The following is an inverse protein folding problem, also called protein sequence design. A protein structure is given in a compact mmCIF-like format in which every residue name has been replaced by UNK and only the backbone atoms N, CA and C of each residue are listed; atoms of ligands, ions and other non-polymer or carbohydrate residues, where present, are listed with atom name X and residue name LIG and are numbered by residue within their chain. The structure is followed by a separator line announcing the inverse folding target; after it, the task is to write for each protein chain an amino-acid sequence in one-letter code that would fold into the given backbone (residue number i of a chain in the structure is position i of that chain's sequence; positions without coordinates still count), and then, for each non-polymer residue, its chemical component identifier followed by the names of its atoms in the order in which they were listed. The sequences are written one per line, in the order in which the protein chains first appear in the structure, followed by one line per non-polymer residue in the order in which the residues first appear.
data_IF_289278369362
#
_entry.id   IF_289278369362
#
_cell.length_a   1.000
_cell.length_b   1.000
_cell.length_c   1.000
_cell.angle_alpha   90.00
_cell.angle_beta   90.00
_cell.angle_gamma   90.00
#
_symmetry.space_group_name_H-M   'P 1'
#
loop_
_entity.id
_entity.type
_entity.pdbx_description
1 polymer ?
#
# COMPACT_ATOMS: atom_id res chain seq x y z
N UNK A 1 -4.15 20.60 71.58
CA UNK A 1 -3.62 20.68 70.40
C UNK A 1 -4.20 19.67 69.65
N UNK A 2 -4.42 20.43 67.87
CA UNK A 2 -4.65 19.71 67.14
C UNK A 2 -4.17 18.51 66.30
N UNK A 3 -5.44 17.53 65.84
CA UNK A 3 -4.69 16.57 64.78
C UNK A 3 -6.27 15.46 64.55
N UNK A 4 -6.56 14.96 63.70
CA UNK A 4 -6.98 14.75 62.34
C UNK A 4 -7.51 14.09 62.29
N UNK A 5 -8.99 14.50 61.61
CA UNK A 5 -9.53 13.11 60.64
C UNK A 5 -9.30 12.90 59.41
N UNK A 6 -9.32 11.56 59.38
CA UNK A 6 -8.92 11.28 57.76
C UNK A 6 -10.20 10.25 57.29
N UNK A 7 -11.20 10.65 56.72
CA UNK A 7 -11.94 10.46 55.48
C UNK A 7 -11.21 9.82 54.89
N UNK A 8 -11.24 8.41 54.57
CA UNK A 8 -11.00 7.87 52.84
C UNK A 8 -12.63 7.61 51.90
N UNK A 9 -12.07 8.93 51.60
CA UNK A 9 -13.23 8.93 49.74
C UNK A 9 -12.57 7.69 48.96
N UNK A 10 -13.31 6.66 48.78
CA UNK A 10 -12.93 6.13 47.77
C UNK A 10 -13.18 6.61 46.43
N UNK A 11 -11.99 7.06 45.77
CA UNK A 11 -12.00 7.41 44.93
C UNK A 11 -12.38 5.97 43.70
N UNK A 12 -13.44 6.00 43.37
CA UNK A 12 -13.98 5.01 41.56
C UNK A 12 -13.15 5.25 40.44
N UNK A 13 -12.14 5.28 40.47
CA UNK A 13 -11.44 5.12 38.78
C UNK A 13 -12.40 5.13 37.90
N UNK A 14 -13.13 5.80 36.93
CA UNK A 14 -13.56 5.68 35.63
C UNK A 14 -12.62 4.94 34.96
N UNK A 15 -12.11 3.78 35.17
CA UNK A 15 -11.75 3.35 33.98
C UNK A 15 -12.59 3.13 32.46
N UNK A 16 -11.48 3.74 31.53
CA UNK A 16 -11.71 3.55 29.94
C UNK A 16 -12.41 1.74 29.67
N UNK A 17 -13.50 2.12 29.46
CA UNK A 17 -14.37 0.75 28.80
C UNK A 17 -13.19 0.68 27.80
N UNK A 18 -13.10 -0.45 28.02
CA UNK A 18 -11.94 -1.64 27.24
C UNK A 18 -13.07 -2.11 25.66
N UNK A 19 -12.68 -1.11 24.56
CA UNK A 19 -13.65 -1.61 23.86
C UNK A 19 -13.61 -2.76 23.08
N UNK A 20 -14.34 -3.96 23.18
CA UNK A 20 -13.90 -5.35 22.80
C UNK A 20 -14.05 -5.11 21.69
N UNK A 21 -12.69 -5.64 21.21
CA UNK A 21 -12.79 -5.66 19.66
C UNK A 21 -13.63 -6.50 19.16
N UNK A 22 -14.42 -6.36 18.41
CA UNK A 22 -15.24 -7.07 17.71
C UNK A 22 -14.75 -8.16 17.05
N UNK A 23 -15.30 -9.59 17.70
CA UNK A 23 -14.26 -10.79 16.51
C UNK A 23 -14.59 -10.69 15.03
N UNK A 24 -13.40 -10.88 14.75
CA UNK A 24 -13.11 -10.80 13.12
C UNK A 24 -14.32 -12.28 12.46
N UNK A 25 -15.02 -11.39 11.41
CA UNK A 25 -15.97 -12.60 11.04
C UNK A 25 -15.19 -12.98 9.68
N UNK A 26 -15.22 -14.36 9.20
CA UNK A 26 -14.74 -15.08 8.54
C UNK A 26 -15.60 -16.01 7.71
N UNK A 27 -15.99 -15.34 6.22
CA UNK A 27 -16.41 -15.52 5.57
C UNK A 27 -16.85 -16.98 4.87
N UNK A 28 -18.28 -18.17 4.90
CA UNK A 28 -17.84 -19.41 4.71
C UNK A 28 -17.51 -19.57 3.17
N UNK A 29 -17.33 -21.05 2.86
CA UNK A 29 -16.92 -21.20 1.74
C UNK A 29 -18.06 -20.86 0.46
N UNK A 30 -19.03 -21.09 1.09
CA UNK A 30 -20.37 -20.44 0.31
C UNK A 30 -20.20 -19.08 -0.43
N UNK A 31 -21.52 -18.75 -0.55
CA UNK A 31 -21.75 -17.30 -1.87
C UNK A 31 -22.03 -15.98 -1.23
N UNK A 32 -23.08 -16.63 0.33
CA UNK A 32 -23.46 -15.50 1.22
C UNK A 32 -22.63 -15.13 2.44
N UNK A 33 -22.23 -13.93 1.88
CA UNK A 33 -21.19 -12.85 2.87
C UNK A 33 -21.93 -12.45 4.22
N UNK A 34 -21.67 -11.94 5.10
CA UNK A 34 -22.41 -11.35 5.93
C UNK A 34 -21.86 -9.46 5.77
N UNK A 35 -22.81 -8.57 5.65
CA UNK A 35 -22.37 -7.23 5.45
C UNK A 35 -22.63 -6.33 6.30
N UNK A 36 -21.92 -5.25 6.33
CA UNK A 36 -22.11 -4.24 7.64
C UNK A 36 -23.09 -2.79 6.27
N UNK A 37 -23.70 -2.09 7.06
CA UNK A 37 -23.32 -1.09 6.13
C UNK A 37 -22.74 0.57 6.25
N UNK A 38 -22.10 0.90 5.52
CA UNK A 38 -21.76 2.02 5.81
C UNK A 38 -21.98 2.71 6.83
N UNK A 39 -23.27 2.82 6.64
CA UNK A 39 -24.02 4.05 7.77
C UNK A 39 -23.56 3.48 9.22
N UNK A 40 -23.95 2.54 9.66
CA UNK A 40 -23.82 1.43 10.99
C UNK A 40 -22.36 1.88 11.25
N UNK A 41 -21.23 1.82 10.51
CA UNK A 41 -19.42 2.12 10.87
C UNK A 41 -19.35 3.81 11.03
N UNK A 42 -20.49 4.60 10.65
CA UNK A 42 -20.60 6.08 10.43
C UNK A 42 -19.93 7.06 9.22
N UNK A 43 -20.11 5.86 8.23
CA UNK A 43 -19.02 6.36 7.13
C UNK A 43 -20.02 7.08 6.15
N UNK A 44 -19.25 8.29 5.86
CA UNK A 44 -20.19 8.88 5.11
C UNK A 44 -20.38 8.68 3.28
N UNK A 45 -21.56 8.44 3.27
CA UNK A 45 -22.16 7.53 2.14
C UNK A 45 -22.22 8.83 0.65
N UNK A 46 -22.25 9.55 0.65
CA UNK A 46 -21.59 10.80 -0.42
C UNK A 46 -20.77 10.75 -0.66
N UNK A 47 -19.19 10.77 0.11
CA UNK A 47 -18.21 10.29 -0.21
C UNK A 47 -17.85 8.35 -0.77
N UNK A 48 -18.08 7.91 -0.40
CA UNK A 48 -18.18 6.50 -0.84
C UNK A 48 -18.49 6.67 -2.42
N UNK A 49 -19.92 7.57 -2.71
CA UNK A 49 -20.28 7.13 -3.86
C UNK A 49 -19.66 7.89 -5.09
N UNK A 50 -18.50 9.32 -3.97
CA UNK A 50 -17.91 9.60 -5.37
C UNK A 50 -16.33 8.44 -5.65
N UNK A 51 -16.08 7.39 -4.36
CA UNK A 51 -15.01 6.67 -4.69
C UNK A 51 -15.23 5.93 -5.43
N UNK A 52 -16.55 5.26 -5.55
CA UNK A 52 -17.30 4.25 -6.07
C UNK A 52 -17.61 4.80 -7.95
N UNK A 53 -17.93 6.21 -7.92
CA UNK A 53 -17.44 6.43 -9.41
C UNK A 53 -16.38 6.99 -10.24
N UNK A 54 -15.28 7.40 -8.75
CA UNK A 54 -14.09 7.25 -9.23
C UNK A 54 -13.48 6.43 -9.80
N UNK A 55 -13.76 4.97 -9.44
CA UNK A 55 -13.12 3.47 -9.39
C UNK A 55 -13.45 3.18 -10.97
N UNK A 56 -14.94 3.29 -11.01
CA UNK A 56 -14.98 2.91 -12.12
C UNK A 56 -14.63 3.96 -13.49
N UNK A 57 -14.48 5.16 -13.33
CA UNK A 57 -13.50 5.91 -14.52
C UNK A 57 -12.05 5.35 -14.58
N UNK A 58 -11.86 5.00 -13.38
CA UNK A 58 -10.06 4.75 -13.12
C UNK A 58 -9.85 3.15 -13.65
N UNK A 59 -11.25 2.42 -14.87
CA UNK A 59 -10.65 0.93 -15.03
C UNK A 59 -10.98 0.29 -14.09
N UNK A 60 -11.45 0.34 -13.01
CA UNK A 60 -11.88 -0.97 -12.25
C UNK A 60 -12.55 -1.83 -12.66
N UNK A 61 -12.26 -3.33 -12.44
CA UNK A 61 -13.35 -4.23 -12.40
C UNK A 61 -13.92 -4.91 -11.61
N UNK A 62 -13.57 -5.26 -10.18
CA UNK A 62 -13.92 -5.58 -9.32
C UNK A 62 -13.30 -4.89 -8.30
N UNK A 63 -13.88 -4.48 -6.97
CA UNK A 63 -13.55 -3.66 -5.74
C UNK A 63 -14.25 -4.08 -4.57
N UNK A 64 -13.76 -4.65 -3.22
CA UNK A 64 -14.30 -5.42 -2.27
C UNK A 64 -13.66 -4.17 -1.49
N UNK A 65 -14.78 -3.80 -0.40
CA UNK A 65 -13.88 -3.22 1.31
C UNK A 65 -14.63 -4.10 2.54
N UNK A 66 -13.86 -4.92 2.76
CA UNK A 66 -14.04 -5.54 4.47
C UNK A 66 -13.59 -4.73 5.64
N UNK A 67 -14.64 -4.64 6.60
CA UNK A 67 -14.77 -4.23 7.84
C UNK A 67 -14.61 -5.56 9.03
N UNK A 68 -13.90 -5.41 9.88
CA UNK A 68 -13.67 -6.77 10.54
C UNK A 68 -13.95 -7.92 9.95
N UNK A 69 -13.94 -8.30 8.32
CA UNK A 69 -14.11 -9.27 7.56
C UNK A 69 -15.32 -9.22 7.11
N UNK A 70 -16.27 -8.46 7.36
CA UNK A 70 -17.58 -8.51 6.36
C UNK A 70 -17.96 -7.38 5.50
N UNK A 71 -17.90 -7.76 4.71
CA UNK A 71 -18.59 -7.30 3.61
C UNK A 71 -19.01 -5.37 3.60
N UNK A 72 -18.32 -4.54 3.42
CA UNK A 72 -18.97 -2.89 3.73
C UNK A 72 -19.28 -2.57 2.23
N UNK A 73 -18.53 -2.89 1.05
CA UNK A 73 -18.43 -2.86 -0.19
C UNK A 73 -18.11 -3.69 -0.88
N UNK A 74 -19.08 -3.68 -2.23
CA UNK A 74 -18.90 -5.05 -3.12
C UNK A 74 -19.34 -4.49 -4.81
N UNK A 75 -18.90 -3.78 -5.36
CA UNK A 75 -19.02 -3.22 -7.02
C UNK A 75 -18.42 -4.04 -7.59
N UNK A 76 -19.32 -4.45 -9.13
CA UNK A 76 -17.92 -4.91 -10.37
C UNK A 76 -18.94 -3.51 -11.29
N UNK A 77 -17.65 -3.63 -12.55
CA UNK A 77 -18.09 -2.76 -13.38
C UNK A 77 -17.95 -3.20 -14.63
N UNK A 78 -18.91 -2.96 -15.49
CA UNK A 78 -19.08 -3.40 -17.06
C UNK A 78 -19.63 -4.96 -16.82
N UNK A 79 -18.82 -5.85 -17.87
CA UNK A 79 -19.22 -7.23 -17.66
C UNK A 79 -18.49 -7.90 -16.30
N UNK A 80 -18.24 -7.33 -15.97
CA UNK A 80 -17.17 -8.24 -15.01
C UNK A 80 -18.39 -8.41 -13.46
N UNK A 81 -18.26 -9.75 -13.21
CA UNK A 81 -19.01 -10.24 -11.98
C UNK A 81 -18.66 -10.75 -10.69
N UNK A 82 -19.05 -11.16 -9.80
CA UNK A 82 -18.37 -11.55 -8.74
C UNK A 82 -17.71 -12.98 -8.90
N UNK A 83 -18.05 -13.74 -9.97
CA UNK A 83 -17.66 -15.18 -10.47
C UNK A 83 -16.23 -14.73 -11.18
N UNK A 84 -16.50 -13.74 -11.51
CA UNK A 84 -15.38 -13.61 -13.07
C UNK A 84 -13.61 -13.70 -12.60
N UNK A 85 -13.10 -14.58 -13.16
CA UNK A 85 -11.71 -14.40 -13.20
C UNK A 85 -10.42 -13.57 -13.32
N UNK A 86 -9.76 -13.30 -12.65
CA UNK A 86 -8.81 -12.17 -12.94
C UNK A 86 -7.18 -12.25 -12.26
N UNK A 87 -6.21 -12.47 -13.36
CA UNK A 87 -4.93 -12.19 -13.30
C UNK A 87 -4.36 -11.20 -11.51
N UNK A 88 -3.56 -11.50 -10.86
CA UNK A 88 -2.87 -10.84 -9.60
C UNK A 88 -1.46 -10.06 -10.20
N UNK A 89 -1.07 -10.42 -10.93
CA UNK A 89 0.30 -10.12 -11.29
C UNK A 89 0.66 -10.30 -10.15
N UNK A 90 2.03 -8.63 -9.90
CA UNK A 90 3.10 -9.01 -8.70
C UNK A 90 2.36 -8.90 -7.60
N UNK A 91 0.60 -9.13 -7.54
CA UNK A 91 0.42 -9.20 -6.11
C UNK A 91 0.42 -10.75 -5.47
N UNK A 92 0.10 -11.36 -6.74
CA UNK A 92 0.74 -13.12 -6.25
C UNK A 92 2.17 -13.21 -5.37
N UNK A 93 3.48 -12.42 -5.53
CA UNK A 93 4.15 -12.28 -4.96
C UNK A 93 4.01 -12.16 -3.33
N UNK A 94 2.90 -11.78 -2.51
CA UNK A 94 2.62 -11.65 -1.14
C UNK A 94 2.14 -13.22 -0.74
N UNK A 95 1.31 -13.59 -1.87
CA UNK A 95 0.60 -15.01 -1.87
C UNK A 95 2.34 -16.06 -1.50
N UNK A 96 2.67 -16.31 -2.44
CA UNK A 96 4.25 -16.86 -2.52
C UNK A 96 5.15 -16.61 -1.19
N UNK A 97 5.23 -14.99 -1.16
CA UNK A 97 5.53 -14.98 0.71
C UNK A 97 5.10 -15.65 1.72
N UNK A 98 4.22 -15.82 1.53
CA UNK A 98 3.05 -17.01 2.72
C UNK A 98 3.54 -18.06 2.66
N UNK A 99 3.45 -18.49 1.33
CA UNK A 99 3.72 -20.13 1.15
C UNK A 99 5.16 -20.31 1.35
N UNK A 100 5.89 -19.64 1.40
CA UNK A 100 7.35 -19.66 1.89
C UNK A 100 7.74 -19.91 3.33
N UNK A 101 6.51 -18.95 4.08
CA UNK A 101 6.46 -18.66 5.70
C UNK A 101 5.71 -20.45 6.45
N UNK A 102 4.94 -20.87 5.40
CA UNK A 102 4.33 -22.27 5.81
C UNK A 102 5.16 -23.27 5.54
N UNK A 103 6.24 -23.02 4.32
CA UNK A 103 7.25 -24.54 4.25
C UNK A 103 8.06 -24.10 5.28
N UNK A 104 8.58 -22.93 5.57
CA UNK A 104 9.24 -22.93 6.94
C UNK A 104 8.92 -23.47 8.07
N UNK A 105 7.84 -23.01 8.25
CA UNK A 105 7.22 -24.07 9.48
C UNK A 105 6.74 -25.03 9.53
N UNK A 106 6.56 -25.68 8.31
CA UNK A 106 6.87 -27.04 8.02
C UNK A 106 7.50 -28.34 7.94
N UNK A 107 9.18 -27.42 8.46
CA UNK A 107 10.18 -27.49 8.19
C UNK A 107 10.82 -28.00 6.90
N UNK A 108 10.04 -27.71 6.00
CA UNK A 108 10.58 -27.94 4.31
C UNK A 108 11.57 -27.61 3.83
N UNK A 109 12.20 -26.07 4.51
CA UNK A 109 13.27 -25.23 4.24
C UNK A 109 13.83 -23.93 5.71
N UNK A 110 14.31 -23.38 5.29
CA UNK A 110 15.38 -22.76 6.12
C UNK A 110 15.67 -21.14 4.95
N UNK A 111 15.13 -20.10 5.91
CA UNK A 111 15.59 -18.66 5.32
C UNK A 111 17.24 -18.41 4.94
N UNK A 112 17.76 -19.07 5.37
CA UNK A 112 18.96 -19.17 5.39
C UNK A 112 19.50 -20.04 4.26
N UNK A 113 18.91 -21.22 3.78
CA UNK A 113 19.53 -22.25 2.40
C UNK A 113 19.72 -21.30 1.36
N UNK A 114 20.50 -21.94 0.76
CA UNK A 114 20.85 -21.43 -0.68
C UNK A 114 20.08 -21.70 -1.58
N UNK A 115 19.44 -20.79 -2.33
CA UNK A 115 18.52 -21.07 -3.72
C UNK A 115 19.27 -22.20 -4.00
N UNK A 116 20.31 -22.41 -4.36
CA UNK A 116 20.99 -23.43 -5.45
C UNK A 116 20.70 -25.46 -4.38
N UNK A 117 20.42 -25.13 -3.12
CA UNK A 117 19.88 -26.40 -2.47
C UNK A 117 19.00 -27.03 -3.13
N UNK A 118 17.89 -26.08 -3.62
CA UNK A 118 16.79 -26.66 -4.57
C UNK A 118 16.97 -26.59 -5.85
N UNK A 119 17.20 -26.06 -6.55
CA UNK A 119 17.51 -25.98 -7.95
C UNK A 119 18.31 -26.31 -8.81
N UNK A 120 19.26 -26.23 -7.72
CA UNK A 120 21.17 -26.82 -8.44
C UNK A 120 21.63 -25.87 -8.83
N UNK A 121 23.27 -25.98 -8.90
CA UNK A 121 23.93 -25.15 -9.31
C UNK A 121 23.20 -24.90 -11.10
N UNK A 122 23.82 -23.13 -11.22
CA UNK A 122 23.97 -22.41 -12.70
C UNK A 122 22.20 -22.55 -12.82
N UNK A 123 21.69 -22.13 -11.76
CA UNK A 123 20.19 -21.30 -12.22
C UNK A 123 20.04 -20.48 -12.21
N UNK A 124 21.10 -19.55 -12.00
CA UNK A 124 22.14 -18.04 -12.43
C UNK A 124 23.15 -18.27 -13.24
N UNK A 125 23.48 -17.01 -14.35
CA UNK A 125 25.07 -16.95 -14.99
C UNK A 125 25.94 -16.70 -13.96
N UNK A 126 25.58 -15.66 -12.38
CA UNK A 126 26.71 -15.54 -11.61
C UNK A 126 27.36 -16.54 -11.42
N UNK A 127 28.73 -16.15 -11.10
CA UNK A 127 29.89 -16.92 -10.64
C UNK A 127 29.24 -18.21 -9.32
N UNK A 128 30.38 -19.16 -9.43
CA UNK A 128 29.21 -20.12 -8.54
C UNK A 128 29.50 -19.85 -7.02
N UNK A 129 30.63 -19.19 -6.74
CA UNK A 129 30.80 -18.48 -5.44
C UNK A 129 30.17 -17.37 -4.92
N UNK A 130 29.36 -16.19 -5.74
CA UNK A 130 28.00 -15.51 -5.91
C UNK A 130 26.93 -16.42 -5.40
N UNK A 131 26.41 -17.12 -6.89
CA UNK A 131 25.28 -17.62 -6.90
C UNK A 131 25.00 -18.43 -5.82
N UNK A 132 25.89 -19.14 -4.78
CA UNK A 132 25.70 -19.56 -3.49
C UNK A 132 25.74 -18.93 -2.19
N UNK A 133 26.03 -17.74 -2.42
CA UNK A 133 25.45 -16.43 -1.29
C UNK A 133 23.95 -16.26 -1.76
N UNK A 134 23.24 -16.59 -2.14
CA UNK A 134 21.88 -16.63 -3.02
C UNK A 134 21.24 -17.18 -2.03
N UNK A 135 20.27 -16.40 -0.97
CA UNK A 135 19.39 -17.71 -0.12
C UNK A 135 17.87 -17.58 -0.59
N UNK A 136 17.34 -18.36 0.06
CA UNK A 136 15.59 -18.10 0.19
C UNK A 136 14.97 -16.35 0.39
N UNK A 137 16.15 -16.18 2.07
CA UNK A 137 15.82 -15.24 2.24
C UNK A 137 15.99 -13.71 1.31
N UNK A 138 17.01 -13.95 0.39
CA UNK A 138 17.33 -12.76 0.08
C UNK A 138 16.28 -12.75 -1.53
N UNK A 139 16.08 -13.77 -1.74
CA UNK A 139 14.32 -13.67 -2.94
C UNK A 139 13.73 -12.76 -1.86
N UNK A 140 13.19 -13.45 -1.06
CA UNK A 140 11.53 -12.47 -0.12
C UNK A 140 12.38 -11.37 -0.45
N UNK A 141 13.35 -10.52 0.49
CA UNK A 141 13.52 -9.61 0.53
C UNK A 141 14.04 -8.53 -1.07
N UNK A 142 14.16 -8.96 -2.00
CA UNK A 142 14.54 -8.25 -2.91
C UNK A 142 15.87 -7.90 -3.19
N UNK A 143 17.39 -8.68 -2.62
CA UNK A 143 17.76 -8.54 -2.62
C UNK A 143 19.06 -9.76 -2.69
N UNK A 144 18.59 -10.17 -3.89
CA UNK A 144 19.59 -11.42 -4.36
C UNK A 144 20.74 -10.93 -5.20
N UNK A 145 21.08 -9.32 -5.52
CA UNK A 145 21.76 -8.94 -5.85
C UNK A 145 22.40 -9.57 -7.13
N UNK A 146 21.16 -9.61 -7.99
CA UNK A 146 21.32 -9.67 -9.31
C UNK A 146 20.82 -8.87 -10.54
N UNK A 147 20.84 -8.35 -11.54
CA UNK A 147 20.81 -7.34 -12.15
C UNK A 147 19.34 -7.55 -12.34
N UNK A 148 18.16 -6.44 -12.14
CA UNK A 148 16.83 -5.77 -12.42
C UNK A 148 16.55 -5.11 -13.68
N UNK A 149 17.51 -5.16 -14.07
CA UNK A 149 17.53 -4.28 -15.74
C UNK A 149 18.70 -5.16 -16.62
N UNK A 150 18.45 -6.07 -16.82
CA UNK A 150 19.66 -6.91 -18.00
C UNK A 150 19.51 -6.50 -19.26
N UNK A 151 20.42 -6.75 -20.14
CA UNK A 151 20.32 -5.87 -21.31
C UNK A 151 19.40 -6.81 -22.02
N UNK A 152 19.03 -6.41 -23.37
CA UNK A 152 18.03 -7.22 -24.76
C UNK A 152 18.74 -8.37 -24.69
N UNK A 153 18.38 -9.46 -25.23
CA UNK A 153 17.11 -9.48 -25.33
C UNK A 153 16.46 -10.27 -23.56
N UNK A 154 16.93 -10.22 -22.84
CA UNK A 154 16.67 -10.44 -21.12
C UNK A 154 15.73 -9.20 -20.71
N UNK A 155 14.87 -9.18 -19.72
CA UNK A 155 13.80 -8.19 -19.01
C UNK A 155 13.78 -8.95 -17.83
N UNK A 156 13.22 -7.62 -16.95
CA UNK A 156 12.90 -8.02 -15.70
C UNK A 156 11.95 -9.13 -15.03
N UNK A 157 11.64 -9.86 -15.42
CA UNK A 157 10.70 -10.91 -15.80
C UNK A 157 11.68 -12.23 -16.47
N UNK A 158 12.14 -12.05 -16.77
CA UNK A 158 13.37 -12.92 -17.93
C UNK A 158 13.78 -14.02 -16.55
N UNK A 159 13.79 -15.29 -16.08
CA UNK A 159 13.55 -16.47 -15.27
C UNK A 159 14.98 -17.41 -15.86
N UNK A 160 15.60 -17.60 -17.04
CA UNK A 160 16.40 -18.58 -17.65
C UNK A 160 17.69 -17.34 -16.90
N UNK A 161 18.37 -18.97 -16.90
CA UNK A 161 20.15 -18.66 -16.02
C UNK A 161 20.55 -17.55 -16.79
N UNK A 162 20.75 -17.59 -17.98
CA UNK A 162 21.31 -16.36 -18.85
C UNK A 162 21.07 -15.17 -18.64
N UNK A 163 19.96 -15.24 -18.49
CA UNK A 163 19.09 -13.61 -17.92
C UNK A 163 19.31 -13.09 -16.33
N UNK A 164 19.85 -14.52 -15.26
CA UNK A 164 20.11 -14.22 -14.10
C UNK A 164 21.38 -13.68 -13.97
N UNK A 165 21.81 -12.33 -13.95
CA UNK A 165 22.83 -11.85 -14.04
C UNK A 165 22.93 -11.32 -13.03
N UNK A 166 25.02 -11.41 -12.47
CA UNK A 166 24.90 -11.29 -10.98
C UNK A 166 25.71 -9.51 -11.18
N UNK A 167 25.04 -8.70 -10.51
CA UNK A 167 25.80 -7.57 -10.42
C UNK A 167 26.65 -6.86 -9.20
N UNK A 168 25.96 -7.70 -7.92
CA UNK A 168 26.94 -7.18 -6.61
C UNK A 168 26.43 -8.34 -5.98
N UNK A 169 26.91 -8.53 -4.88
CA UNK A 169 26.89 -9.92 -3.51
C UNK A 169 25.64 -9.56 -3.30
N UNK A 170 24.85 -10.81 -2.93
CA UNK A 170 23.24 -10.82 -2.11
C UNK A 170 23.71 -9.93 -0.67
N UNK A 171 22.31 -9.35 -0.16
CA UNK A 171 22.09 -9.20 0.63
C UNK A 171 22.59 -7.42 0.61
N UNK A 172 23.29 -6.81 -0.15
CA UNK A 172 24.24 -5.83 -0.40
C UNK A 172 23.58 -4.14 -1.26
N UNK A 173 22.30 -4.56 -2.34
CA UNK A 173 21.54 -4.04 -3.29
C UNK A 173 20.21 -4.23 -2.63
N UNK A 174 19.23 -3.75 -2.40
CA UNK A 174 17.43 -3.84 -2.94
C UNK A 174 17.26 -3.49 -4.48
N UNK A 175 16.67 -4.42 -5.00
CA UNK A 175 16.08 -4.29 -6.25
C UNK A 175 14.81 -5.39 -6.96
N UNK A 176 14.08 -4.70 -7.07
CA UNK A 176 12.54 -5.41 -7.39
C UNK A 176 12.82 -6.10 -8.61
N UNK A 177 13.23 -7.24 -8.41
CA UNK A 177 13.63 -8.13 -9.55
C UNK A 177 12.50 -9.52 -9.46
N UNK A 178 11.93 -9.69 -10.70
CA UNK A 178 10.46 -10.27 -10.73
C UNK A 178 11.19 -11.93 -11.12
N UNK A 179 11.87 -11.68 -12.16
CA UNK A 179 12.78 -12.78 -12.50
C UNK A 179 13.56 -14.05 -11.04
N UNK A 180 13.95 -12.85 -10.57
CA UNK A 180 14.84 -13.46 -9.71
C UNK A 180 14.12 -13.98 -8.11
N UNK A 181 12.70 -13.36 -7.95
CA UNK A 181 11.66 -13.51 -7.01
C UNK A 181 10.78 -14.80 -7.47
N UNK A 182 10.87 -14.74 -9.17
CA UNK A 182 10.25 -16.00 -9.28
C UNK A 182 10.92 -17.54 -9.32
N UNK A 183 12.12 -17.88 -8.41
CA UNK A 183 12.94 -18.67 -8.63
C UNK A 183 12.30 -19.51 -6.83
N UNK A 184 11.68 -18.83 -6.48
CA UNK A 184 10.68 -19.27 -4.96
C UNK A 184 9.60 -20.19 -5.52
N UNK A 185 9.36 -19.99 -6.60
CA UNK A 185 8.17 -21.05 -6.92
C UNK A 185 8.32 -22.44 -7.25
N UNK A 186 9.26 -22.82 -8.46
CA UNK A 186 9.80 -24.14 -8.24
C UNK A 186 10.82 -24.69 -7.00
N UNK A 187 11.09 -23.73 -5.95
CA UNK A 187 11.77 -23.83 -5.13
C UNK A 187 10.97 -24.09 -3.72
N UNK A 188 9.66 -23.93 -4.15
CA UNK A 188 8.61 -24.15 -2.79
C UNK A 188 7.87 -25.62 -3.51
N UNK A 189 8.09 -26.09 -5.19
CA UNK A 189 7.61 -27.11 -5.76
C UNK A 189 8.82 -28.87 -5.52
N UNK A 190 9.71 -27.87 -5.29
CA UNK A 190 10.78 -29.02 -5.06
C UNK A 190 10.67 -29.24 -3.64
N UNK A 191 11.05 -28.33 -2.64
CA UNK A 191 10.85 -28.47 -1.16
C UNK A 191 9.57 -29.46 -0.87
N UNK A 192 8.46 -29.07 -1.16
CA UNK A 192 7.34 -30.17 -0.64
C UNK A 192 6.83 -30.88 -1.59
N UNK A 193 7.71 -31.24 -2.80
CA UNK A 193 7.03 -32.64 -3.80
C UNK A 193 5.71 -32.19 -4.62
N UNK A 194 5.55 -31.01 -3.80
CA UNK A 194 3.93 -30.72 -4.77
C UNK A 194 4.16 -29.50 -6.13
N UNK A 195 3.01 -29.90 -7.03
CA UNK A 195 2.78 -28.63 -8.13
C UNK A 195 2.82 -27.65 -6.90
N UNK A 196 3.15 -26.16 -7.61
CA UNK A 196 2.41 -25.09 -6.47
C UNK A 196 1.28 -24.47 -6.45
N UNK A 197 0.50 -25.46 -7.51
CA UNK A 197 -0.86 -25.23 -7.58
C UNK A 197 -2.10 -26.34 -6.39
N UNK A 198 -0.94 -27.51 -6.25
CA UNK A 198 -1.42 -28.33 -5.09
C UNK A 198 -1.04 -28.05 -3.65
N UNK A 199 0.40 -26.78 -3.82
CA UNK A 199 0.82 -26.67 -2.22
C UNK A 199 -0.40 -25.37 -1.98
N UNK A 200 -0.18 -24.86 -3.08
CA UNK A 200 -1.29 -23.49 -2.65
C UNK A 200 -2.62 -24.00 -2.03
N UNK A 201 -3.55 -24.42 -2.78
CA UNK A 201 -4.74 -25.12 -2.72
C UNK A 201 -4.64 -25.94 -0.82
N UNK A 202 -3.76 -26.73 -0.64
CA UNK A 202 -3.39 -27.30 -0.05
C UNK A 202 -3.11 -26.67 1.34
N UNK A 203 -2.20 -25.76 1.48
CA UNK A 203 -1.92 -25.20 2.29
C UNK A 203 -3.04 -23.95 2.79
N UNK A 204 -3.45 -23.30 1.84
CA UNK A 204 -4.43 -21.78 1.70
C UNK A 204 -5.65 -22.16 1.82
N UNK A 205 -6.25 -22.39 0.04
CA UNK A 205 -7.53 -22.70 -0.89
C UNK A 205 -8.14 -23.11 0.25
N UNK A 206 -8.00 -24.43 0.71
CA UNK A 206 -8.98 -25.25 1.26
C UNK A 206 -9.39 -25.02 2.37
N UNK A 207 -8.19 -24.14 3.07
CA UNK A 207 -8.73 -23.75 4.33
C UNK A 207 -9.20 -22.71 4.48
N UNK A 208 -9.05 -21.67 3.98
CA UNK A 208 -9.89 -20.21 3.81
C UNK A 208 -10.94 -20.70 3.12
N UNK A 209 -11.10 -21.79 2.06
CA UNK A 209 -12.43 -21.34 0.90
C UNK A 209 -12.18 -20.52 -0.51
N UNK A 210 -10.93 -20.16 -0.15
CA UNK A 210 -9.88 -19.16 -1.25
C UNK A 210 -10.01 -20.25 -2.47
N UNK A 211 -10.45 -20.25 -4.36
CA UNK A 211 -10.23 -20.53 -5.12
C UNK A 211 -9.26 -20.04 -6.53
N UNK A 212 -8.53 -20.67 -7.40
CA UNK A 212 -7.69 -20.22 -8.30
C UNK A 212 -6.79 -20.58 -8.65
N UNK A 213 -5.62 -20.47 -9.72
CA UNK A 213 -5.05 -21.25 -10.04
C UNK A 213 -3.26 -20.80 -10.12
N UNK A 214 -2.45 -20.66 -10.31
CA UNK A 214 -0.98 -20.09 -11.04
C UNK A 214 -0.67 -20.89 -12.31
N UNK A 215 -1.04 -19.53 -13.58
CA UNK A 215 -0.65 -20.44 -14.58
C UNK A 215 0.33 -19.52 -15.33
N UNK A 216 1.71 -19.82 -15.61
CA UNK A 216 2.50 -19.35 -16.52
C UNK A 216 3.01 -18.25 -14.92
N UNK A 217 3.21 -18.59 -13.97
CA UNK A 217 4.10 -18.24 -12.23
C UNK A 217 2.76 -16.92 -12.18
N UNK A 218 1.69 -16.95 -12.70
CA UNK A 218 1.00 -16.01 -12.38
C UNK A 218 -0.61 -16.42 -11.19
N UNK A 219 -0.82 -15.87 -10.38
CA UNK A 219 -1.81 -16.08 -10.08
C UNK A 219 -3.50 -15.95 -10.23
N UNK A 220 -4.15 -16.40 -10.50
CA UNK A 220 -5.69 -15.84 -10.94
C UNK A 220 -6.39 -16.17 -10.12
N UNK A 221 -7.54 -15.46 -9.46
CA UNK A 221 -8.73 -15.78 -9.11
C UNK A 221 -9.93 -14.90 -9.08
N UNK A 222 -10.91 -15.25 -8.21
CA UNK A 222 -12.12 -14.15 -8.04
C UNK A 222 -11.77 -12.85 -7.22
N UNK A 223 -12.40 -11.54 -7.10
CA UNK A 223 -12.08 -10.91 -6.40
C UNK A 223 -12.19 -10.90 -4.53
N UNK A 224 -13.19 -11.92 -4.78
CA UNK A 224 -13.79 -12.47 -3.25
C UNK A 224 -12.68 -13.38 -2.52
N UNK A 225 -11.74 -13.99 -3.85
CA UNK A 225 -11.12 -14.98 -3.41
C UNK A 225 -9.66 -14.03 -2.76
N UNK A 226 -9.52 -12.71 -3.85
CA UNK A 226 -8.09 -12.22 -2.77
C UNK A 226 -8.75 -11.41 -1.46
N UNK A 227 -9.79 -10.92 -1.48
CA UNK A 227 -10.12 -10.31 -0.09
C UNK A 227 -10.06 -11.41 1.29
N UNK A 228 -10.52 -12.77 0.73
CA UNK A 228 -10.17 -14.15 1.26
C UNK A 228 -8.47 -14.11 2.39
N UNK A 229 -7.69 -13.73 1.33
CA UNK A 229 -6.26 -13.63 1.56
C UNK A 229 -6.16 -12.81 1.93
N UNK A 230 -6.26 -11.58 1.56
CA UNK A 230 -6.33 -10.08 2.69
C UNK A 230 -6.90 -10.07 4.34
N UNK A 231 -8.04 -11.08 4.21
CA UNK A 231 -8.84 -11.03 5.69
C UNK A 231 -7.48 -12.28 6.47
N UNK A 232 -7.24 -12.96 6.11
CA UNK A 232 -6.19 -14.16 6.70
C UNK A 232 -4.71 -13.51 6.89
N UNK A 233 -4.94 -12.23 6.35
CA UNK A 233 -3.48 -11.63 6.34
C UNK A 233 -3.83 -10.63 7.87
N UNK A 234 -4.98 -9.96 7.85
CA UNK A 234 -5.62 -9.18 8.83
C UNK A 234 -5.55 -9.93 10.11
N UNK A 235 -6.14 -10.91 10.13
CA UNK A 235 -5.93 -12.31 11.13
C UNK A 235 -4.95 -12.79 11.44
N UNK A 236 -3.52 -12.06 10.70
CA UNK A 236 -2.42 -12.83 11.39
C UNK A 236 -2.12 -14.07 11.11
N UNK A 237 -2.39 -14.92 9.82
CA UNK A 237 -2.21 -16.05 9.59
C UNK A 237 -3.51 -16.82 10.31
N UNK A 238 -4.46 -16.62 10.73
CA UNK A 238 -5.40 -17.31 11.25
C UNK A 238 -6.66 -16.87 10.56
N UNK A 239 -7.38 -18.19 10.12
CA UNK A 239 -8.49 -18.30 9.66
C UNK A 239 -9.81 -18.48 10.85
N UNK A 240 -10.53 -18.73 11.18
CA UNK A 240 -11.51 -19.04 12.25
C UNK A 240 -11.22 -19.87 13.02
N UNK A 241 -10.08 -19.53 14.11
CA UNK A 241 -9.35 -20.71 14.84
C UNK A 241 -8.22 -21.71 14.36
N UNK A 242 -8.19 -21.58 12.72
CA UNK A 242 -7.43 -22.32 11.97
C UNK A 242 -6.10 -21.69 12.13
N UNK A 243 -5.09 -22.09 12.80
CA UNK A 243 -4.00 -21.38 12.46
C UNK A 243 -2.91 -22.13 11.14
N UNK A 244 -3.26 -21.06 10.23
CA UNK A 244 -2.06 -21.38 8.84
C UNK A 244 -1.11 -21.39 8.73
N UNK A 245 -0.60 -20.17 9.38
CA UNK A 245 0.36 -19.61 9.20
C UNK A 245 0.32 -19.07 11.18
N UNK A 246 1.19 -20.22 11.74
CA UNK A 246 1.30 -20.32 12.48
C UNK A 246 2.97 -19.48 13.23
N UNK A 247 3.78 -19.41 12.64
CA UNK A 247 4.68 -19.18 12.50
C UNK A 247 4.84 -16.97 13.00
N UNK A 248 4.76 -16.60 13.62
CA UNK A 248 4.65 -15.03 14.19
C UNK A 248 6.02 -14.75 13.89
N UNK A 249 6.85 -14.99 13.97
CA UNK A 249 8.10 -14.34 14.40
C UNK A 249 8.39 -14.60 12.94
N UNK A 250 8.24 -15.32 11.63
CA UNK A 250 8.17 -15.21 10.37
C UNK A 250 6.90 -14.19 9.86
N UNK A 251 5.81 -14.14 10.28
CA UNK A 251 4.94 -13.15 10.12
C UNK A 251 5.55 -11.66 10.51
N UNK A 252 6.08 -11.57 11.40
CA UNK A 252 6.17 -10.24 11.95
C UNK A 252 7.20 -9.43 10.89
N UNK A 253 8.39 -10.68 10.63
CA UNK A 253 9.43 -10.15 9.36
C UNK A 253 9.25 -9.99 7.97
N UNK A 254 7.68 -11.03 7.67
CA UNK A 254 7.24 -10.71 6.34
C UNK A 254 6.32 -9.09 6.22
N UNK A 255 5.75 -8.63 7.67
CA UNK A 255 5.08 -7.22 7.20
C UNK A 255 5.77 -6.28 8.19
N UNK A 256 6.98 -6.15 8.43
CA UNK A 256 7.79 -5.11 9.03
C UNK A 256 9.24 -5.09 7.51
N UNK A 257 10.02 -3.95 8.36
CA UNK A 257 10.94 -3.61 7.22
C UNK A 257 11.88 -5.01 6.92
N UNK A 258 11.88 -5.67 6.15
CA UNK A 258 12.96 -6.77 6.39
C UNK A 258 14.46 -6.60 6.52
N UNK A 259 15.00 -5.17 5.65
CA UNK A 259 15.99 -5.32 5.81
C UNK A 259 16.29 -3.43 5.33
N UNK A 260 17.83 -3.29 5.56
CA UNK A 260 18.22 -1.35 5.94
C UNK A 260 18.31 -0.55 4.62
N UNK A 261 18.05 -1.51 3.65
CA UNK A 261 18.58 -0.79 2.18
C UNK A 261 16.57 0.04 1.76
N UNK A 262 15.53 -0.78 1.50
CA UNK A 262 14.50 0.20 1.46
C UNK A 262 13.42 -0.46 2.72
N UNK A 263 13.42 0.23 3.27
CA UNK A 263 12.41 0.29 4.98
C UNK A 263 11.54 0.07 4.41
N UNK A 264 10.74 0.30 3.28
CA UNK A 264 8.91 -0.16 2.89
C UNK A 264 8.84 -1.28 2.59
N UNK A 265 9.62 -2.34 2.47
CA UNK A 265 9.51 -3.71 1.80
C UNK A 265 9.78 -5.20 3.06
N UNK A 266 9.02 -5.69 3.08
CA UNK A 266 8.98 -6.41 4.07
C UNK A 266 9.59 -8.05 3.33
N UNK A 267 9.34 -9.63 3.67
CA UNK A 267 8.55 -10.67 2.53
C UNK A 267 7.77 -10.67 1.64
N UNK A 268 8.19 -9.77 0.63
CA UNK A 268 7.48 -9.42 -0.91
C UNK A 268 6.11 -8.90 -0.77
N UNK A 269 6.01 -8.01 0.88
CA UNK A 269 5.10 -7.15 1.13
C UNK A 269 5.78 -5.71 0.92
N UNK A 270 4.71 -4.73 0.41
CA UNK A 270 4.81 -3.55 0.29
C UNK A 270 4.34 -2.65 1.86
N UNK A 271 4.80 -1.91 2.62
CA UNK A 271 5.09 -1.93 3.85
C UNK A 271 4.87 -0.23 4.00
N UNK A 272 3.57 0.68 4.27
CA UNK A 272 3.11 2.06 4.88
C UNK A 272 3.92 2.28 6.00
N UNK A 273 3.53 3.88 6.30
CA UNK A 273 4.19 4.80 7.34
C UNK A 273 5.64 4.79 7.80
N UNK A 274 6.27 4.05 6.64
CA UNK A 274 8.54 3.92 7.01
C UNK A 274 8.67 5.53 6.38
N UNK A 275 9.64 5.64 6.84
CA UNK A 275 10.16 7.13 6.90
C UNK A 275 11.34 6.98 5.86
N UNK A 276 10.97 5.87 4.32
CA UNK A 276 11.66 5.92 3.54
C UNK A 276 10.94 4.90 2.57
N UNK A 277 11.31 5.34 1.22
CA UNK A 277 11.03 4.21 0.18
C UNK A 277 12.03 4.04 -1.01
N UNK A 278 11.60 3.02 -1.59
CA UNK A 278 12.78 2.67 -2.93
C UNK A 278 11.24 2.46 -3.92
N UNK A 279 11.60 3.03 -5.32
CA UNK A 279 10.91 2.53 -6.14
C UNK A 279 11.24 1.69 -7.01
N UNK A 280 11.13 0.30 -7.37
CA UNK A 280 11.31 -0.41 -8.64
C UNK A 280 12.45 0.58 -9.71
N UNK A 281 13.04 -0.18 -10.44
CA UNK A 281 14.12 -0.03 -11.19
C UNK A 281 14.90 1.40 -10.94
N UNK A 282 15.58 1.73 -9.31
CA UNK A 282 16.01 2.58 -9.56
C UNK A 282 16.55 2.58 -7.86
N UNK A 283 17.53 3.21 -7.70
CA UNK A 283 18.40 3.27 -6.41
C UNK A 283 18.33 4.50 -5.63
N UNK A 284 17.13 5.01 -6.14
CA UNK A 284 17.11 6.68 -4.86
C UNK A 284 16.39 6.21 -4.20
N UNK A 285 16.58 6.73 -2.68
CA UNK A 285 15.61 6.68 -1.75
C UNK A 285 14.48 8.02 -1.22
N UNK A 286 13.35 7.48 -1.68
CA UNK A 286 12.52 8.81 -1.51
C UNK A 286 12.35 8.85 0.05
N UNK A 287 12.00 9.96 0.62
CA UNK A 287 11.53 9.71 1.88
C UNK A 287 9.71 10.18 2.00
N UNK A 288 9.47 9.45 3.46
CA UNK A 288 7.78 9.10 3.73
C UNK A 288 7.66 8.14 3.31
N UNK A 289 5.86 7.55 3.74
CA UNK A 289 5.65 6.77 3.41
C UNK A 289 5.05 6.46 1.73
N UNK A 290 4.80 5.15 1.52
CA UNK A 290 4.72 4.52 -0.19
C UNK A 290 3.10 5.68 -0.81
N UNK A 291 2.15 5.17 0.42
CA UNK A 291 0.78 6.34 0.54
C UNK A 291 0.74 6.74 1.50
N UNK A 292 0.84 8.05 1.39
CA UNK A 292 0.94 9.12 2.81
C UNK A 292 -0.37 9.28 2.97
N UNK A 293 -1.58 9.20 2.01
CA UNK A 293 -2.98 9.40 2.66
C UNK A 293 -3.49 7.99 2.68
N UNK A 294 -3.01 6.86 3.00
CA UNK A 294 -3.12 5.91 3.82
C UNK A 294 -2.53 5.74 5.11
N UNK A 295 -3.50 5.14 6.04
CA UNK A 295 -2.86 4.78 7.33
C UNK A 295 -2.10 4.07 7.51
N UNK A 296 -0.88 4.47 8.63
CA UNK A 296 0.10 4.14 9.03
C UNK A 296 0.97 2.65 8.42
N UNK A 297 -0.10 1.54 9.05
CA UNK A 297 0.22 0.60 9.68
C UNK A 297 -0.30 -0.53 8.06
N UNK A 298 -0.94 0.36 7.22
CA UNK A 298 -1.06 -0.77 5.91
C UNK A 298 -0.43 -1.22 5.75
N UNK A 299 -0.62 -2.52 5.45
CA UNK A 299 0.28 -3.02 4.30
C UNK A 299 0.02 -4.02 3.08
N UNK A 300 0.59 -3.80 2.02
CA UNK A 300 0.07 -4.14 0.38
C UNK A 300 0.76 -5.03 -0.26
N UNK A 301 -0.11 -5.94 -1.39
CA UNK A 301 -0.12 -6.51 -1.98
C UNK A 301 0.05 -5.86 -3.53
N UNK A 302 1.16 -5.47 -4.33
CA UNK A 302 0.95 -4.39 -5.40
C UNK A 302 1.01 -5.67 -6.79
N UNK A 303 0.08 -4.67 -7.72
CA UNK A 303 0.75 -5.87 -8.63
C UNK A 303 0.37 -4.29 -10.36
N UNK A 304 0.71 -4.96 -11.45
CA UNK A 304 0.81 -4.52 -12.18
C UNK A 304 -1.05 -4.12 -13.20
N UNK A 305 -1.19 -3.14 -13.27
CA UNK A 305 -2.30 -2.61 -14.18
C UNK A 305 -3.17 -2.53 -12.51
N UNK A 306 -2.66 -2.12 -11.47
CA UNK A 306 -3.60 -1.76 -10.28
C UNK A 306 -3.83 -3.27 -9.85
N UNK A 307 -3.55 -4.08 -9.55
CA UNK A 307 -3.88 -4.84 -9.07
C UNK A 307 -3.93 -5.33 -7.50
N UNK A 308 -4.52 -4.97 -6.15
CA UNK A 308 -3.97 -4.36 -5.14
C UNK A 308 -4.56 -5.10 -4.14
N UNK A 309 -4.30 -5.45 -2.79
CA UNK A 309 -4.27 -6.24 -1.18
C UNK A 309 -4.18 -5.45 -0.74
N UNK A 310 -4.79 -4.52 0.08
CA UNK A 310 -4.12 -3.80 1.23
C UNK A 310 -4.99 -4.28 2.58
N UNK A 311 -4.36 -4.42 3.63
CA UNK A 311 -4.46 -4.72 4.64
C UNK A 311 -4.40 -3.74 5.75
N UNK A 312 -4.91 -3.19 6.88
CA UNK A 312 -5.10 -2.37 7.49
C UNK A 312 -5.55 -2.70 8.96
N UNK A 313 -4.53 -2.96 9.99
CA UNK A 313 -4.64 -3.90 10.83
C UNK A 313 -5.40 -2.95 11.99
N UNK A 314 -4.75 -1.83 12.26
CA UNK A 314 -5.62 -0.49 13.34
C UNK A 314 -6.82 -0.53 12.67
N UNK A 315 -7.54 -0.79 11.72
CA UNK A 315 -8.74 -0.32 11.28
C UNK A 315 -9.73 -1.67 11.17
N UNK A 316 -9.02 -2.58 11.07
CA UNK A 316 -9.97 -3.95 10.64
C UNK A 316 -10.04 -3.55 9.70
N UNK A 317 -9.85 -3.22 8.47
CA UNK A 317 -9.98 -3.06 6.90
C UNK A 317 -8.60 -4.24 6.24
N UNK A 318 -9.90 -4.77 4.84
CA UNK A 318 -8.99 -4.89 3.59
C UNK A 318 -9.68 -4.62 2.72
N UNK A 319 -9.10 -4.27 1.36
CA UNK A 319 -9.39 -3.23 0.75
C UNK A 319 -8.58 -3.98 -0.64
N UNK A 320 -9.90 -4.67 -1.39
CA UNK A 320 -9.31 -4.97 -2.82
C UNK A 320 -9.57 -4.70 -4.38
N UNK A 321 -9.17 -4.66 -4.77
CA UNK A 321 -8.94 -3.97 -6.46
C UNK A 321 -8.61 -4.81 -7.68
N UNK A 322 -9.51 -4.76 -8.35
CA UNK A 322 -9.18 -5.27 -9.62
C UNK A 322 -9.49 -4.52 -11.14
N UNK A 323 -8.52 -4.65 -11.97
CA UNK A 323 -8.93 -4.27 -13.49
C UNK A 323 -8.11 -4.04 -14.26
N UNK A 324 -8.01 -3.17 -15.12
CA UNK A 324 -6.73 -2.55 -15.79
C UNK A 324 -6.03 -1.05 -15.46
N UNK A 325 -4.69 -1.27 -15.98
CA UNK A 325 -4.38 0.35 -15.82
C UNK A 325 -4.78 1.34 -15.10
N UNK A 326 -5.02 2.10 -13.87
CA UNK A 326 -5.61 3.09 -13.80
C UNK A 326 -4.71 4.73 -13.83
N UNK A 327 -3.90 4.19 -14.59
CA UNK A 327 -2.81 5.13 -15.32
C UNK A 327 -1.57 4.47 -15.71
N UNK A 328 -1.02 5.92 -15.80
CA UNK A 328 0.54 5.12 -16.10
C UNK A 328 0.92 3.91 -15.52
N UNK A 329 1.31 3.13 -16.16
CA UNK A 329 1.33 1.67 -15.26
C UNK A 329 2.82 1.46 -14.85
N UNK A 330 3.04 1.37 -13.27
CA UNK A 330 4.43 1.24 -12.98
C UNK A 330 4.02 -0.32 -12.37
N UNK A 331 5.48 -1.01 -12.27
CA UNK A 331 5.87 -2.35 -11.70
C UNK A 331 5.19 -2.76 -10.75
N UNK A 332 4.75 -1.57 -9.39
CA UNK A 332 4.47 -1.65 -8.47
C UNK A 332 3.20 -0.57 -7.45
N UNK A 333 4.12 0.41 -7.60
CA UNK A 333 3.42 1.86 -6.92
C UNK A 333 2.78 2.69 -8.23
N UNK A 334 1.86 2.95 -8.02
CA UNK A 334 1.17 3.99 -8.80
C UNK A 334 0.71 5.50 -8.08
N UNK A 335 0.15 6.43 -8.64
CA UNK A 335 -0.21 7.87 -8.39
C UNK A 335 -1.87 7.28 -7.69
N UNK A 336 -2.28 6.30 -8.48
CA UNK A 336 -3.50 5.76 -8.15
C UNK A 336 -3.70 5.53 -6.52
N UNK A 337 -2.98 4.79 -6.15
CA UNK A 337 -3.07 4.52 -4.66
C UNK A 337 -3.32 5.74 -3.97
N UNK A 338 -2.28 6.77 -3.79
CA UNK A 338 -2.63 8.06 -3.16
C UNK A 338 -4.02 8.38 -3.11
N UNK A 339 -4.31 8.70 -4.33
CA UNK A 339 -5.76 9.44 -4.65
C UNK A 339 -7.00 8.28 -3.95
N UNK A 340 -7.10 7.09 -4.23
CA UNK A 340 -8.00 5.59 -3.66
C UNK A 340 -7.51 6.17 -2.54
N UNK A 341 -7.03 6.06 -1.68
CA UNK A 341 -6.69 5.85 -0.28
C UNK A 341 -7.13 7.73 0.23
N UNK A 342 -7.19 8.64 -0.30
CA UNK A 342 -7.73 10.05 0.32
C UNK A 342 -8.81 9.90 0.29
N UNK A 343 -9.82 9.33 -1.19
CA UNK A 343 -11.01 8.91 -1.09
C UNK A 343 -12.08 8.22 -0.07
N UNK A 344 -11.38 6.83 0.13
CA UNK A 344 -11.37 6.18 1.09
C UNK A 344 -11.32 6.73 2.46
N UNK A 345 -10.08 7.21 3.15
CA UNK A 345 -10.69 8.11 4.15
C UNK A 345 -11.23 8.79 4.33
N UNK A 346 -11.71 10.14 3.17
CA UNK A 346 -12.38 10.62 3.42
C UNK A 346 -14.15 10.39 3.57
N UNK A 347 -14.25 9.16 3.14
CA UNK A 347 -15.38 8.08 3.56
C UNK A 347 -15.88 7.53 4.79
N UNK A 348 -14.57 7.42 5.12
CA UNK A 348 -14.20 6.28 6.51
C UNK A 348 -14.24 7.53 8.01
N UNK A 349 -13.39 8.97 7.62
CA UNK A 349 -13.60 9.66 8.43
C UNK A 349 -14.38 10.66 8.33
N UNK A 350 -15.99 10.58 8.53
CA UNK A 350 -16.86 11.27 8.71
C UNK A 350 -17.01 11.92 9.55
N UNK A 351 -16.21 13.33 9.10
CA UNK A 351 -16.74 14.49 10.06
C UNK A 351 -18.15 14.66 9.93
N UNK A 352 -19.21 15.07 10.37
CA UNK A 352 -20.37 15.32 10.38
C UNK A 352 -19.85 16.76 10.25
N UNK A 353 -20.80 17.34 8.77
CA UNK A 353 -20.47 18.91 8.49
C UNK A 353 -21.78 19.37 9.50
N UNK A 354 -21.52 19.49 11.07
CA UNK A 354 -22.41 20.65 11.33
C UNK A 354 -22.47 21.59 10.30
N UNK A 355 -23.89 22.22 10.27
CA UNK A 355 -24.02 22.59 8.92
C UNK A 355 -23.09 24.27 8.76
N UNK A 356 -21.71 23.61 8.72
CA UNK A 356 -20.93 24.88 7.95
C UNK A 356 -21.64 25.00 6.77
N UNK A 357 -22.62 26.19 6.53
CA UNK A 357 -22.58 26.74 4.95
C UNK A 357 -21.03 26.81 4.50
N UNK A 358 -21.39 26.21 3.16
CA UNK A 358 -19.61 26.07 2.71
C UNK A 358 -19.78 27.34 2.20
N UNK A 359 -18.91 28.12 2.95
CA UNK A 359 -18.16 29.49 2.95
C UNK A 359 -17.77 28.73 1.34
N UNK A 360 -18.24 30.13 0.30
CA UNK A 360 -17.32 29.31 -0.88
C UNK A 360 -15.54 29.93 -0.77
N UNK A 361 -14.93 28.50 -1.74
CA UNK A 361 -14.05 28.10 -2.04
C UNK A 361 -13.18 29.28 -2.22
N UNK A 362 -12.41 30.17 -1.30
CA UNK A 362 -11.87 31.60 -1.78
C UNK A 362 -11.46 31.40 -3.19
N UNK A 363 -11.89 31.54 -4.26
CA UNK A 363 -11.17 31.89 -5.64
C UNK A 363 -10.16 33.08 -5.54
N UNK A 364 -8.64 32.78 -5.63
CA UNK A 364 -8.49 33.95 -5.93
C UNK A 364 -7.58 33.78 -7.14
N UNK A 365 -7.37 34.90 -8.19
CA UNK A 365 -6.50 34.73 -9.06
C UNK A 365 -4.75 35.35 -9.44
N UNK A 366 -4.02 34.86 -10.03
CA UNK A 366 -2.51 35.37 -9.76
C UNK A 366 -1.87 35.53 -10.88
N UNK A 367 -1.16 36.62 -11.14
CA UNK A 367 -0.92 36.60 -13.19
C UNK A 367 -0.34 38.13 -12.84
N UNK A 368 0.56 37.85 -13.69
CA UNK A 368 0.73 37.11 -15.10
C UNK A 368 1.27 35.98 -14.74
N UNK A 369 1.15 34.79 -15.71
CA UNK A 369 1.76 33.50 -15.08
C UNK A 369 2.23 32.93 -16.90
N UNK A 370 3.56 33.09 -17.10
CA UNK A 370 4.53 33.56 -16.35
C UNK A 370 4.94 34.61 -15.82
N UNK A 371 5.62 34.98 -14.16
CA UNK A 371 5.27 36.44 -13.90
C UNK A 371 7.30 36.35 -13.91
N UNK A 372 7.72 37.22 -14.54
CA UNK A 372 8.86 37.93 -14.93
C UNK A 372 9.98 38.28 -13.55
N UNK A 373 9.26 39.10 -12.55
CA UNK A 373 9.70 40.33 -11.31
C UNK A 373 8.33 40.15 -10.32
N UNK A 374 7.22 40.68 -10.55
CA UNK A 374 5.98 41.03 -10.33
C UNK A 374 4.59 39.88 -10.26
N UNK A 375 4.39 39.42 -9.21
CA UNK A 375 2.53 38.72 -9.49
C UNK A 375 2.05 39.61 -9.08
N UNK A 376 0.92 39.92 -9.38
CA UNK A 376 0.04 40.44 -9.24
C UNK A 376 -0.96 38.95 -8.65
N UNK A 377 -1.57 39.49 -7.15
CA UNK A 377 -2.96 38.20 -6.75
C UNK A 377 -3.87 38.83 -6.44
N UNK A 378 -5.40 38.45 -6.97
CA UNK A 378 -5.83 39.46 -7.06
C UNK A 378 -7.44 38.74 -5.70
N UNK A 379 -7.44 38.58 -4.58
CA UNK A 379 -8.03 38.22 -3.41
C UNK A 379 -9.46 38.74 -3.19
N UNK A 380 -9.87 37.50 -2.50
CA UNK A 380 -11.76 37.35 -2.25
C UNK A 380 -11.24 38.28 -0.94
N UNK A 381 -12.55 39.09 -1.11
CA UNK A 381 -13.35 39.65 0.24
C UNK A 381 -12.89 38.66 1.55
N UNK A 382 -12.49 38.44 2.36
CA UNK A 382 -12.76 37.31 3.70
C UNK A 382 -11.57 37.84 4.60
N UNK A 383 -11.75 37.43 5.46
CA UNK A 383 -11.19 37.87 7.17
C UNK A 383 -9.43 37.38 6.69
N UNK A 384 -8.66 38.04 7.68
CA UNK A 384 -7.29 37.56 7.83
C UNK A 384 -6.84 36.10 7.38
N UNK A 385 -6.30 36.27 6.37
CA UNK A 385 -5.44 35.00 5.48
C UNK A 385 -3.95 35.72 5.10
N UNK A 386 -3.45 34.36 4.69
CA UNK A 386 -2.07 34.49 4.46
C UNK A 386 -1.52 34.03 3.32
N UNK A 387 -0.86 34.41 2.02
CA UNK A 387 0.07 34.23 1.18
C UNK A 387 1.17 33.48 1.34
N UNK A 388 1.82 31.91 0.81
CA UNK A 388 2.77 31.73 1.30
C UNK A 388 2.91 31.15 -0.53
N UNK A 389 4.62 31.32 -0.16
CA UNK A 389 4.81 30.38 -1.89
C UNK A 389 5.85 29.88 -1.38
N UNK A 390 5.77 28.79 -2.30
CA UNK A 390 6.37 27.64 -2.23
C UNK A 390 7.05 26.80 -3.19
N UNK A 391 8.22 26.31 -3.35
CA UNK A 391 9.28 25.64 -4.19
C UNK A 391 8.90 24.49 -4.60
N UNK A 392 8.74 23.60 -6.15
CA UNK A 392 8.81 22.96 -6.47
C UNK A 392 8.32 21.44 -5.43
N UNK A 393 9.08 21.54 -4.24
CA UNK A 393 9.40 20.23 -2.94
C UNK A 393 8.88 21.33 -1.96
N UNK A 394 7.57 22.05 -1.76
CA UNK A 394 6.83 22.40 -0.95
C UNK A 394 7.72 23.06 0.41
N UNK A 395 8.82 23.53 -0.01
CA UNK A 395 9.66 24.41 0.98
C UNK A 395 8.70 25.69 0.89
N UNK A 396 8.65 26.99 1.99
CA UNK A 396 8.19 27.85 1.94
C UNK A 396 9.65 29.21 1.80
N UNK A 397 9.51 29.83 0.11
CA UNK A 397 10.27 30.80 0.06
C UNK A 397 10.01 32.21 0.30
N UNK A 398 8.51 32.59 0.56
CA UNK A 398 7.81 33.46 0.68
C UNK A 398 6.48 33.82 1.58
N UNK A 399 6.17 34.10 2.69
CA UNK A 399 4.91 34.38 3.64
C UNK A 399 4.80 35.40 3.94
N UNK A 400 3.40 36.38 3.55
CA UNK A 400 3.08 37.38 3.85
C UNK A 400 1.49 37.40 4.30
N UNK A 401 0.69 38.85 5.30
CA UNK A 401 -0.20 38.63 5.02
C UNK A 401 -0.90 39.08 3.56
N UNK A 402 -2.46 38.25 3.62
CA UNK A 402 -3.24 39.02 2.60
C UNK A 402 -3.94 40.46 2.54
N UNK A 403 -3.33 40.95 1.37
CA UNK A 403 -3.91 42.55 1.64
C UNK A 403 -5.32 42.23 0.32
N UNK A 404 -6.65 42.56 0.47
CA UNK A 404 -7.70 42.21 -0.33
C UNK A 404 -7.78 43.61 -0.74
N UNK A 405 -8.53 43.82 -2.02
CA UNK A 405 -9.01 42.84 -3.16
C UNK A 405 -7.26 42.00 -4.23
N UNK A 406 -6.46 43.03 -3.84
CA UNK A 406 -5.38 42.97 -4.78
C UNK A 406 -3.78 43.32 -4.03
N UNK A 407 -2.88 42.51 -4.23
CA UNK A 407 -1.23 42.36 -3.65
C UNK A 407 -0.69 42.50 -4.47
N UNK A 408 0.63 42.75 -4.53
CA UNK A 408 1.80 42.56 -5.29
C UNK A 408 2.45 41.58 -4.56
N UNK A 409 3.13 40.43 -5.49
CA UNK A 409 4.42 39.73 -5.01
C UNK A 409 5.36 39.92 -5.43
N UNK A 410 6.73 40.32 -4.99
CA UNK A 410 7.69 40.30 -5.74
C UNK A 410 8.85 39.17 -5.54
N UNK A 411 8.81 38.62 -7.10
CA UNK A 411 9.70 37.65 -7.25
C UNK A 411 10.79 38.03 -7.45
N UNK A 412 11.18 38.59 -6.95
CA UNK A 412 12.90 39.53 -7.34
C UNK A 412 14.17 38.19 -6.75
N UNK A 413 15.08 37.44 -7.12
CA UNK A 413 15.89 37.30 -6.57
C UNK A 413 15.66 35.45 -6.52
N UNK A 414 14.18 34.97 -6.91
CA UNK A 414 14.00 33.65 -6.81
C UNK A 414 14.50 33.09 -8.20
N UNK A 415 15.26 31.84 -8.27
CA UNK A 415 15.99 30.79 -9.28
C UNK A 415 14.30 31.40 -10.01
N UNK A 416 14.85 31.01 -11.88
CA UNK A 416 13.49 30.41 -12.41
C UNK A 416 12.84 29.02 -12.32
N UNK A 417 11.62 28.77 -12.09
CA UNK A 417 11.13 27.49 -12.10
C UNK A 417 9.47 27.56 -11.67
N UNK A 418 8.97 26.52 -11.18
CA UNK A 418 7.64 26.15 -10.76
C UNK A 418 7.56 26.71 -9.42
N UNK A 419 6.83 27.29 -9.15
CA UNK A 419 6.27 27.92 -7.34
C UNK A 419 4.77 27.44 -7.31
N UNK A 420 4.50 26.89 -5.92
CA UNK A 420 3.26 27.26 -5.59
C UNK A 420 2.49 28.35 -4.57
N UNK A 421 1.61 29.07 -5.21
CA UNK A 421 0.95 30.21 -3.77
C UNK A 421 0.25 29.57 -3.63
N UNK A 422 0.01 29.63 -2.08
CA UNK A 422 -1.34 29.31 -1.17
C UNK A 422 -1.68 30.29 -0.66
N UNK A 423 -2.93 30.18 -0.54
CA UNK A 423 -3.98 30.73 0.44
C UNK A 423 -4.41 30.88 1.47
N UNK A 424 -3.63 31.05 2.75
CA UNK A 424 -4.20 29.97 4.28
C UNK A 424 -4.78 30.95 4.89
N UNK A 425 -6.06 30.25 5.86
CA UNK A 425 -6.16 30.73 6.96
C UNK A 425 -5.65 31.15 8.49
N UNK A 426 -6.68 31.46 9.25
CA UNK A 426 -5.62 32.12 10.32
C UNK A 426 -5.00 30.69 10.92
N UNK A 427 -5.57 29.82 11.27
CA UNK A 427 -5.25 28.47 11.74
C UNK A 427 -4.09 27.59 10.77
N UNK A 428 -3.68 28.60 9.56
CA UNK A 428 -2.91 27.84 8.57
C UNK A 428 -3.15 27.03 7.94
N UNK A 429 -4.65 26.57 7.73
CA UNK A 429 -5.16 25.67 6.46
C UNK A 429 -5.01 26.08 5.49
N UNK A 430 -4.84 25.61 4.31
CA UNK A 430 -4.62 25.80 2.52
C UNK A 430 -6.48 26.19 1.99
N UNK A 431 -6.17 27.29 1.98
CA UNK A 431 -7.81 27.93 1.54
C UNK A 431 -7.63 27.37 -0.46
N UNK A 432 -6.75 27.86 -1.11
CA UNK A 432 -6.19 27.70 -1.88
C UNK A 432 -4.83 27.98 -2.65
N UNK A 433 -4.55 26.69 -4.06
CA UNK A 433 -3.19 26.88 -4.40
C UNK A 433 -3.80 27.66 -6.06
N UNK A 434 -2.09 28.32 -6.76
CA UNK A 434 -2.14 28.35 -7.69
C UNK A 434 -0.59 28.34 -8.09
N UNK A 435 -0.75 27.87 -9.44
CA UNK A 435 0.78 27.40 -9.99
C UNK A 435 1.33 28.35 -10.63
N UNK A 436 2.66 29.46 -9.69
CA UNK A 436 3.28 30.67 -10.51
C UNK A 436 4.34 29.96 -11.17
N UNK A 437 4.70 30.22 -12.46
CA UNK A 437 5.63 29.91 -13.59
C UNK A 437 6.64 31.33 -13.06
N UNK A 438 7.93 31.37 -12.59
CA UNK A 438 8.95 32.83 -12.37
C UNK A 438 9.95 32.23 -13.51
#
# INVERSE_FOLDING_TARGET
MTRLLLCCLCLLGLLPAAQAQTPLYFPPAGTTWASTSPQSLGWCQPQLDTLLAYLGRQHTKGFIVLKDGRLVVEQYYGTFTRDSLWYWASAGKSLTGTLVGIARQDGLLSLSDSVSRFLGRGWTAAPPAKERLITVRHLLSMSSGLDDTPPLPCDNESTTAACLLYQVDAGTRWAYHTGAYRKLQPLLAQASGLTLNQYTNQKIGSVIGMGGAWVNDVYYSRTRDMARFGLLMLARGKWNGTPVLRDTAYFRQMTTPSQGLNRSYGYLWWLNGQASHMLPQTQLVFPGAITPTAPPDMIAALGKNDQKIYVVPSQGLVVVRTGQSAGQSHLALSSFDTELWRRLMAAVQCRPTAGAASAPLADFAAFPVPAAEVLTVQLPASPAATLRLTDALGRPVQQQPATPPRQQLMLQGLAAGVYFLQLLDEKGNILATRRVLH
#
